data_IF_597228151941
#
_entry.id   IF_597228151941
#
_cell.length_a   1.000
_cell.length_b   1.000
_cell.length_c   1.000
_cell.angle_alpha   90.00
_cell.angle_beta   90.00
_cell.angle_gamma   90.00
#
_symmetry.space_group_name_H-M   'P 1'
#
loop_
_entity.id
_entity.type
_entity.pdbx_description
1 polymer ?
#
# COMPACT_ATOMS: atom_id res chain seq x y z
N UNK A 1 -11.72 1.50 0.95
CA UNK A 1 -10.02 1.38 0.86
C UNK A 1 -9.63 1.97 -0.65
N UNK A 2 -8.48 2.61 -0.29
CA UNK A 2 -8.00 3.22 -1.76
C UNK A 2 -7.95 2.01 -3.12
N UNK A 3 -7.83 2.35 -4.25
CA UNK A 3 -7.16 1.63 -5.32
C UNK A 3 -6.56 2.20 -6.29
N UNK A 4 -5.42 1.56 -6.53
CA UNK A 4 -4.29 1.85 -7.43
C UNK A 4 -3.68 1.25 -8.71
N UNK A 5 -3.39 2.08 -10.10
CA UNK A 5 -3.25 1.36 -10.56
C UNK A 5 -2.46 1.97 -11.89
N UNK A 6 -1.24 1.50 -12.78
CA UNK A 6 -0.62 2.12 -13.41
C UNK A 6 -0.38 1.30 -14.54
N UNK A 7 0.78 1.88 -15.79
CA UNK A 7 1.43 1.19 -16.59
C UNK A 7 2.95 1.72 -16.89
N UNK A 8 3.69 1.13 -17.16
CA UNK A 8 5.38 1.45 -17.47
C UNK A 8 5.24 0.91 -18.23
N UNK A 9 6.20 1.81 -19.26
CA UNK A 9 6.34 1.11 -20.43
C UNK A 9 5.67 1.41 -21.47
N UNK A 10 5.34 2.98 -21.60
CA UNK A 10 4.09 3.37 -22.41
C UNK A 10 4.39 3.81 -24.03
N UNK A 11 5.65 4.01 -24.13
CA UNK A 11 6.34 3.90 -25.42
C UNK A 11 6.02 2.87 -26.50
N UNK A 12 6.14 1.82 -25.51
CA UNK A 12 5.06 0.16 -26.49
C UNK A 12 3.44 0.25 -26.98
N UNK A 13 2.81 1.15 -26.53
CA UNK A 13 1.49 1.42 -26.88
C UNK A 13 1.67 2.48 -27.99
N UNK A 14 0.71 2.60 -28.70
CA UNK A 14 -0.30 3.47 -29.75
C UNK A 14 -0.64 4.60 -28.44
N UNK A 15 -0.01 5.81 -29.10
CA UNK A 15 -0.80 7.29 -28.32
C UNK A 15 -2.10 7.19 -27.50
N UNK A 16 -1.83 7.74 -26.37
CA UNK A 16 -3.36 7.59 -25.66
C UNK A 16 -3.61 5.69 -25.34
N UNK A 17 -3.36 4.98 -26.13
CA UNK A 17 -3.98 3.94 -25.45
C UNK A 17 -2.82 3.71 -23.97
N UNK A 18 -1.83 3.69 -22.97
CA UNK A 18 -1.60 3.38 -22.17
C UNK A 18 -2.72 4.21 -21.12
N UNK A 19 -2.39 5.21 -21.27
CA UNK A 19 -3.58 6.14 -20.51
C UNK A 19 -5.27 5.73 -20.26
N UNK A 20 -5.45 5.20 -21.67
CA UNK A 20 -7.12 4.92 -21.48
C UNK A 20 -6.61 3.08 -21.11
N UNK A 21 -5.90 2.87 -21.10
CA UNK A 21 -5.71 1.26 -20.04
C UNK A 21 -5.29 1.38 -18.61
N UNK A 22 -5.04 2.78 -18.16
CA UNK A 22 -4.95 3.16 -16.89
C UNK A 22 -5.93 3.52 -16.44
N UNK A 23 -6.92 4.21 -17.12
CA UNK A 23 -8.44 4.33 -16.97
C UNK A 23 -9.30 3.91 -16.53
N UNK A 24 -9.06 2.55 -17.75
CA UNK A 24 -10.31 1.14 -17.47
C UNK A 24 -9.82 0.85 -16.48
N UNK A 25 -8.46 0.70 -15.70
CA UNK A 25 -8.16 -0.14 -14.49
C UNK A 25 -8.85 0.47 -13.35
N UNK A 26 -8.41 2.13 -13.37
CA UNK A 26 -8.90 2.50 -12.10
C UNK A 26 -10.61 2.59 -12.11
N UNK A 27 -11.03 2.52 -13.24
CA UNK A 27 -12.81 2.77 -13.42
C UNK A 27 -13.37 1.42 -12.73
N UNK A 28 -12.86 -0.10 -13.14
CA UNK A 28 -13.16 -1.23 -12.21
C UNK A 28 -13.49 -1.00 -10.99
N UNK A 29 -12.22 -0.36 -10.05
CA UNK A 29 -11.26 -0.16 -8.63
C UNK A 29 -12.90 1.08 -8.59
N UNK A 30 -13.88 1.46 -8.63
CA UNK A 30 -14.64 2.50 -7.87
C UNK A 30 -15.43 2.03 -6.81
N UNK A 31 -15.40 1.23 -6.12
CA UNK A 31 -16.26 0.64 -4.78
C UNK A 31 -15.10 0.54 -4.44
N UNK A 32 -13.61 0.71 -4.22
CA UNK A 32 -12.78 0.96 -3.59
C UNK A 32 -12.84 1.86 -3.12
N UNK A 33 -12.95 3.34 -4.07
CA UNK A 33 -12.22 4.86 -3.52
C UNK A 33 -13.63 5.72 -4.55
N UNK A 34 -14.91 5.53 -3.61
CA UNK A 34 -16.02 6.48 -4.55
C UNK A 34 -15.67 7.60 -4.39
N UNK A 35 -14.85 8.46 -3.71
CA UNK A 35 -15.14 10.00 -3.54
C UNK A 35 -14.14 10.57 -4.40
N UNK A 36 -13.12 10.23 -5.10
CA UNK A 36 -12.52 10.54 -6.23
C UNK A 36 -11.90 9.80 -6.90
N UNK A 37 -11.46 10.59 -8.43
CA UNK A 37 -10.60 9.69 -9.05
C UNK A 37 -9.27 10.37 -10.15
N UNK A 38 -7.91 10.08 -10.23
CA UNK A 38 -7.32 10.61 -10.75
C UNK A 38 -6.09 9.96 -11.51
N UNK A 39 -6.15 10.01 -12.67
CA UNK A 39 -5.26 9.49 -13.81
C UNK A 39 -3.96 10.81 -13.93
N UNK A 40 -2.95 10.68 -14.30
CA UNK A 40 -1.78 11.58 -14.47
C UNK A 40 -0.83 10.51 -15.42
N UNK A 41 0.09 11.16 -16.35
CA UNK A 41 0.97 10.78 -17.30
C UNK A 41 1.82 11.37 -17.29
N UNK A 42 3.49 11.14 -17.63
CA UNK A 42 4.72 12.03 -17.68
C UNK A 42 4.41 11.90 -19.07
N UNK A 43 3.58 11.60 -20.16
CA UNK A 43 3.65 11.52 -21.53
C UNK A 43 4.86 10.90 -22.20
N UNK A 44 5.37 10.17 -21.94
CA UNK A 44 6.65 9.50 -21.82
C UNK A 44 6.37 8.01 -21.90
N UNK A 45 6.22 7.90 -19.93
CA UNK A 45 6.97 6.37 -20.02
C UNK A 45 6.06 5.59 -18.98
N UNK A 46 4.87 6.82 -18.08
CA UNK A 46 4.28 6.25 -16.84
C UNK A 46 3.43 6.69 -17.01
N UNK A 47 1.53 5.98 -16.34
CA UNK A 47 0.72 6.53 -16.29
C UNK A 47 0.23 6.00 -14.89
N UNK A 48 -0.33 6.30 -14.11
CA UNK A 48 -0.52 6.31 -12.97
C UNK A 48 -1.96 6.93 -12.89
N UNK A 49 -3.04 5.82 -11.86
CA UNK A 49 -4.50 5.96 -11.56
C UNK A 49 -4.44 5.74 -9.96
N UNK A 50 -5.48 6.30 -10.06
CA UNK A 50 -6.07 6.29 -8.27
C UNK A 50 -7.36 6.88 -8.38
N UNK A 51 -7.99 5.59 -6.66
CA UNK A 51 -9.63 5.66 -6.74
C UNK A 51 -9.33 5.52 -5.24
N UNK A 52 -10.17 6.77 -4.89
CA UNK A 52 -9.68 7.66 -3.41
C UNK A 52 -11.05 6.86 -2.70
N UNK A 53 -10.94 6.33 -1.23
CA UNK A 53 -11.67 6.53 -0.07
C UNK A 53 -11.08 7.22 0.63
N UNK A 54 -11.80 8.49 1.33
CA UNK A 54 -11.32 9.87 2.17
C UNK A 54 -11.56 9.28 3.29
N UNK A 55 -10.28 9.09 4.20
CA UNK A 55 -9.88 8.47 5.40
C UNK A 55 -9.34 9.57 6.25
N UNK A 56 -8.39 10.37 5.81
CA UNK A 56 -7.51 11.74 5.78
C UNK A 56 -7.90 12.86 4.91
N UNK A 57 -7.99 14.20 5.56
CA UNK A 57 -7.87 15.15 5.05
C UNK A 57 -9.21 15.02 4.10
N UNK A 58 -10.35 14.99 4.48
CA UNK A 58 -11.64 14.64 3.67
C UNK A 58 -12.17 15.69 2.51
N UNK A 59 -11.69 16.89 2.88
CA UNK A 59 -12.36 18.02 2.27
C UNK A 59 -11.41 18.60 1.26
N UNK A 60 -10.01 18.25 1.63
CA UNK A 60 -9.10 18.86 0.74
C UNK A 60 -8.64 18.21 -0.88
N UNK A 61 -9.14 18.86 -1.89
CA UNK A 61 -8.45 18.45 -3.32
C UNK A 61 -7.47 18.11 -3.60
N UNK A 62 -6.16 18.98 -2.34
CA UNK A 62 -4.72 18.36 -2.69
C UNK A 62 -4.62 17.24 -2.19
N UNK A 63 -4.96 16.32 -1.33
CA UNK A 63 -4.67 15.07 -1.07
C UNK A 63 -5.74 14.51 -1.76
N UNK A 64 -5.31 14.91 -3.25
CA UNK A 64 -6.39 13.70 -4.15
C UNK A 64 -5.37 13.30 -4.73
N UNK A 65 -4.88 12.04 -5.44
CA UNK A 65 -4.14 11.35 -6.12
C UNK A 65 -4.16 11.08 -7.11
N UNK A 66 -3.08 10.66 -8.57
CA UNK A 66 -1.58 11.17 -8.18
C UNK A 66 -1.32 12.25 -7.59
N UNK A 67 -0.48 12.04 -6.33
CA UNK A 67 0.65 13.37 -5.63
C UNK A 67 1.44 13.51 -6.73
N UNK A 68 1.63 15.05 -6.56
CA UNK A 68 2.96 15.41 -8.08
C UNK A 68 3.12 16.58 -7.59
N UNK A 69 4.23 16.18 -7.58
CA UNK A 69 5.73 17.43 -7.78
C UNK A 69 5.83 18.03 -9.04
N UNK A 70 5.32 19.00 -9.14
CA UNK A 70 5.37 19.33 -10.30
C UNK A 70 6.91 20.47 -11.26
N UNK A 71 7.68 21.24 -10.11
CA UNK A 71 9.37 20.91 -10.19
C UNK A 71 10.18 19.68 -10.77
N UNK A 72 9.79 18.38 -9.87
CA UNK A 72 10.88 17.35 -10.03
C UNK A 72 10.10 16.38 -11.05
N UNK A 73 8.99 16.35 -11.11
CA UNK A 73 8.02 15.64 -12.16
C UNK A 73 7.89 13.82 -11.32
N UNK A 74 8.17 13.84 -9.83
CA UNK A 74 7.95 13.12 -9.18
C UNK A 74 6.12 12.47 -8.73
N UNK A 75 5.82 11.48 -8.48
CA UNK A 75 4.41 11.20 -8.70
C UNK A 75 3.99 9.82 -7.38
N UNK A 76 3.45 10.06 -6.70
CA UNK A 76 3.18 9.27 -5.63
C UNK A 76 1.77 8.22 -6.23
N UNK A 77 0.87 7.06 -6.21
CA UNK A 77 -0.24 6.61 -6.16
C UNK A 77 -0.28 5.85 -4.98
N UNK A 78 -0.82 5.51 -3.77
CA UNK A 78 -1.39 5.18 -2.44
C UNK A 78 -1.86 4.68 -2.22
N UNK A 79 -2.12 3.20 -1.32
CA UNK A 79 -3.45 2.90 -0.78
C UNK A 79 -3.33 2.00 0.67
N UNK A 80 -3.36 3.11 1.43
CA UNK A 80 -2.32 2.69 3.05
C UNK A 80 -2.95 3.79 3.70
N UNK A 81 -2.39 3.06 4.76
CA UNK A 81 -2.55 4.13 5.94
C UNK A 81 -1.08 4.04 7.07
N UNK A 82 -0.10 5.17 7.26
CA UNK A 82 1.06 5.04 7.98
C UNK A 82 0.39 5.32 9.14
N UNK A 83 0.95 4.97 10.13
CA UNK A 83 0.26 5.41 11.53
C UNK A 83 0.84 5.65 11.98
N UNK A 84 2.37 6.05 11.70
CA UNK A 84 3.60 6.85 12.62
C UNK A 84 3.62 8.04 11.39
N UNK A 85 2.48 8.46 10.52
CA UNK A 85 3.02 9.87 9.61
C UNK A 85 3.05 10.78 10.42
N UNK A 86 2.55 11.19 11.59
CA UNK A 86 2.33 12.60 12.31
C UNK A 86 4.56 13.00 12.88
N UNK A 87 4.92 11.55 13.86
CA UNK A 87 6.07 11.92 13.41
C UNK A 87 7.27 11.65 12.54
N UNK A 88 7.10 11.17 11.65
CA UNK A 88 7.73 11.48 10.36
C UNK A 88 7.31 12.81 9.87
N UNK A 89 6.69 13.52 9.83
CA UNK A 89 6.16 14.72 9.13
C UNK A 89 7.34 15.99 10.21
N UNK A 90 6.78 15.61 11.75
CA UNK A 90 7.81 16.48 12.63
C UNK A 90 9.27 16.22 12.25
N UNK A 91 9.93 14.75 12.33
CA UNK A 91 11.46 14.80 11.29
C UNK A 91 11.43 15.54 10.03
N UNK A 92 10.90 15.21 9.32
CA UNK A 92 10.47 16.03 8.15
C UNK A 92 10.74 17.69 8.21
N UNK A 93 10.09 17.90 8.68
CA UNK A 93 10.24 19.41 8.80
C UNK A 93 11.16 19.97 9.61
N UNK A 94 12.23 19.61 10.56
CA UNK A 94 13.27 19.15 11.07
C UNK A 94 14.44 18.78 10.41
N UNK A 95 14.43 18.29 9.37
CA UNK A 95 15.47 17.34 8.82
C UNK A 95 16.27 18.34 7.37
N UNK A 96 17.36 18.76 7.72
CA UNK A 96 17.34 19.61 6.38
C UNK A 96 17.64 18.86 4.97
N UNK A 97 17.43 17.79 4.79
CA UNK A 97 17.65 17.11 3.21
C UNK A 97 15.74 17.40 3.20
N UNK A 98 14.74 18.11 3.82
CA UNK A 98 13.14 18.05 3.20
C UNK A 98 13.32 19.34 2.90
N UNK A 99 13.13 19.36 1.61
CA UNK A 99 12.50 20.91 1.11
C UNK A 99 11.26 21.08 0.84
N UNK A 100 10.10 20.22 1.27
CA UNK A 100 9.01 19.92 0.66
C UNK A 100 8.22 21.16 1.69
N UNK A 101 6.93 21.58 1.06
CA UNK A 101 5.86 22.37 1.98
C UNK A 101 4.51 21.91 2.48
N UNK A 102 4.34 21.28 3.27
CA UNK A 102 3.12 20.21 3.77
C UNK A 102 1.56 21.31 3.47
N UNK A 103 1.00 20.51 2.61
CA UNK A 103 -0.50 21.40 2.46
C UNK A 103 -1.78 20.59 2.81
N UNK A 104 -1.26 20.01 3.05
CA UNK A 104 -2.51 18.39 3.51
C UNK A 104 -2.17 18.24 4.97
N UNK A 105 -2.90 17.62 5.90
CA UNK A 105 -2.87 16.84 6.97
C UNK A 105 -2.81 15.56 6.80
N UNK A 106 -2.61 14.78 5.91
CA UNK A 106 -3.06 13.44 5.53
C UNK A 106 -1.44 12.90 5.50
N UNK A 107 -1.72 11.55 5.89
CA UNK A 107 -0.70 10.70 5.55
C UNK A 107 0.17 10.24 4.45
N UNK A 108 -0.51 10.64 3.03
CA UNK A 108 -0.14 10.41 1.62
C UNK A 108 1.11 10.76 1.27
N UNK A 109 0.78 12.16 1.37
CA UNK A 109 1.62 13.49 1.05
C UNK A 109 2.92 13.84 2.55
N UNK A 110 2.86 12.98 3.48
CA UNK A 110 3.97 12.77 4.47
C UNK A 110 4.84 11.64 3.80
N UNK A 111 4.42 10.54 3.01
CA UNK A 111 4.79 9.56 3.10
C UNK A 111 5.58 9.96 1.45
N UNK A 112 4.94 10.91 0.31
CA UNK A 112 5.56 11.12 -0.63
C UNK A 112 6.63 11.87 0.17
N UNK A 113 7.08 13.11 0.87
CA UNK A 113 8.04 14.08 1.01
C UNK A 113 9.06 12.75 1.83
N UNK A 114 8.74 11.50 2.75
CA UNK A 114 10.15 10.52 2.82
C UNK A 114 10.47 10.43 1.77
N UNK A 115 9.67 9.49 0.74
CA UNK A 115 10.01 9.44 -0.20
C UNK A 115 11.23 10.01 -1.17
N UNK A 116 10.73 11.38 -1.27
CA UNK A 116 11.81 12.28 -1.99
C UNK A 116 12.60 12.40 -0.99
N UNK A 117 12.99 12.43 0.38
CA UNK A 117 13.83 13.36 0.84
C UNK A 117 14.89 11.92 1.59
N UNK A 118 14.29 10.85 1.70
CA UNK A 118 15.25 10.13 2.38
C UNK A 118 15.57 8.86 1.18
N UNK A 119 14.49 8.42 0.33
CA UNK A 119 14.83 7.62 -0.67
C UNK A 119 13.54 6.04 -0.01
N UNK A 120 14.03 5.48 -1.66
CA UNK A 120 12.76 3.97 -0.89
C UNK A 120 13.53 3.06 0.22
N UNK A 121 14.56 2.68 0.46
CA UNK A 121 14.82 1.74 1.82
C UNK A 121 14.62 2.48 2.80
N UNK A 122 15.34 3.84 3.30
CA UNK A 122 15.48 4.68 4.43
C UNK A 122 14.14 4.87 4.89
N UNK A 123 13.02 4.71 3.76
CA UNK A 123 11.64 5.32 3.98
C UNK A 123 10.48 3.97 4.48
N UNK A 124 10.90 3.19 3.84
CA UNK A 124 10.23 1.43 3.78
C UNK A 124 10.87 1.16 5.63
N UNK A 125 11.96 1.44 6.13
CA UNK A 125 12.28 0.70 7.15
C UNK A 125 11.93 1.94 8.46
N UNK A 126 11.37 3.12 8.15
CA UNK A 126 10.44 3.74 8.73
C UNK A 126 9.05 3.64 9.18
N UNK A 127 8.43 3.63 7.61
CA UNK A 127 6.75 3.40 8.06
C UNK A 127 6.56 2.50 8.83
N UNK A 128 5.50 2.75 9.76
CA UNK A 128 4.38 2.17 10.46
C UNK A 128 3.00 1.99 9.59
N UNK A 129 2.75 1.23 9.92
CA UNK A 129 1.76 1.08 8.75
C UNK A 129 0.77 -0.20 8.02
N UNK A 130 -0.15 -0.36 7.36
CA UNK A 130 -0.51 -1.04 6.27
C UNK A 130 -0.16 -0.29 4.67
N UNK A 131 0.40 -0.34 3.74
CA UNK A 131 -0.04 0.26 2.15
C UNK A 131 0.64 -1.03 1.07
N UNK A 132 0.31 -0.09 -0.04
CA UNK A 132 0.62 -0.44 -1.15
C UNK A 132 0.59 0.67 -1.61
N UNK A 133 2.09 1.00 -2.46
CA UNK A 133 2.19 2.33 -3.42
C UNK A 133 3.09 2.11 -4.77
N UNK A 134 2.79 3.16 -5.47
CA UNK A 134 4.21 3.20 -6.21
C UNK A 134 4.18 4.75 -6.13
N UNK A 135 5.87 4.84 -6.52
CA UNK A 135 6.72 6.25 -6.25
C UNK A 135 7.32 6.30 -7.96
N UNK A 136 6.83 7.24 -8.17
CA UNK A 136 7.70 7.42 -9.67
C UNK A 136 9.11 9.04 -9.39
N UNK A 137 10.24 8.11 -9.22
CA UNK A 137 11.26 9.40 -9.36
C UNK A 137 11.84 9.89 -10.91
N UNK A 138 11.29 11.30 -11.07
CA UNK A 138 11.30 11.56 -12.36
C UNK A 138 13.21 11.71 -12.64
N UNK A 139 14.05 12.20 -11.73
CA UNK A 139 15.53 12.36 -11.65
C UNK A 139 16.06 11.15 -11.89
N UNK A 140 15.48 9.79 -11.80
CA UNK A 140 16.14 8.72 -11.96
C UNK A 140 15.69 7.60 -12.72
N UNK A 141 14.80 8.50 -13.70
CA UNK A 141 13.72 7.44 -14.75
C UNK A 141 13.10 5.90 -13.90
N UNK A 142 12.85 6.08 -12.53
CA UNK A 142 12.68 5.14 -11.54
C UNK A 142 10.91 4.80 -11.33
N UNK A 143 10.66 3.67 -11.38
CA UNK A 143 9.40 3.19 -10.86
C UNK A 143 9.67 2.30 -9.51
N UNK A 144 9.35 2.78 -8.44
CA UNK A 144 9.24 1.92 -7.34
C UNK A 144 7.85 1.17 -6.94
N UNK A 145 7.86 0.18 -6.68
CA UNK A 145 6.30 -0.46 -5.92
C UNK A 145 6.61 -1.14 -4.47
N UNK A 146 6.08 -0.74 -3.42
CA UNK A 146 6.20 -1.62 -2.27
C UNK A 146 5.00 -1.83 -1.75
N UNK A 147 4.81 -2.93 -1.11
CA UNK A 147 4.01 -3.84 -0.03
C UNK A 147 4.33 -3.55 1.64
N UNK A 148 3.49 -3.63 2.19
CA UNK A 148 3.89 -2.91 3.80
C UNK A 148 4.27 -4.92 4.29
N UNK A 149 4.74 -4.67 5.27
CA UNK A 149 5.43 -5.68 6.01
C UNK A 149 4.50 -6.63 5.83
N UNK A 150 3.28 -7.06 6.37
CA UNK A 150 2.17 -8.51 6.34
C UNK A 150 1.16 -8.31 5.10
N UNK A 151 1.76 -7.46 4.17
CA UNK A 151 0.59 -7.65 2.67
C UNK A 151 -0.84 -7.67 3.27
N UNK A 152 -1.29 -6.31 4.32
CA UNK A 152 -2.52 -6.11 4.24
C UNK A 152 -3.19 -5.20 3.16
N UNK A 153 -2.07 -4.76 2.29
CA UNK A 153 -2.85 -3.81 1.55
C UNK A 153 -2.61 -4.67 0.15
N UNK A 154 -3.31 -5.21 -0.83
CA UNK A 154 -3.08 -5.84 -1.74
C UNK A 154 -1.97 -4.90 -2.92
N UNK A 155 -1.00 -5.61 -3.74
CA UNK A 155 -0.73 -4.75 -5.03
C UNK A 155 -0.35 -6.33 -5.99
N UNK A 156 -0.82 -6.27 -7.25
CA UNK A 156 -0.84 -7.21 -7.94
C UNK A 156 0.23 -6.29 -9.37
N UNK A 157 0.89 -7.20 -9.87
CA UNK A 157 1.32 -6.91 -11.35
C UNK A 157 2.39 -7.97 -12.35
N UNK A 158 2.29 -7.41 -13.26
CA UNK A 158 2.33 -7.98 -14.83
C UNK A 158 3.57 -7.63 -15.17
N UNK A 159 4.46 -8.66 -15.41
CA UNK A 159 5.67 -8.16 -16.75
C UNK A 159 5.19 -8.77 -18.12
N UNK A 160 4.55 -9.69 -17.68
CA UNK A 160 4.34 -10.92 -19.05
C UNK A 160 2.90 -10.59 -19.70
N UNK A 161 3.24 -9.52 -20.65
CA UNK A 161 2.13 -8.92 -21.46
C UNK A 161 2.74 -8.62 -22.62
N UNK A 162 1.47 -9.08 -23.62
CA UNK A 162 1.41 -8.67 -25.17
C UNK A 162 2.52 -7.43 -25.24
N UNK A 163 2.43 -6.08 -24.73
CA UNK A 163 3.18 -4.97 -24.92
C UNK A 163 4.13 -4.77 -24.40
N UNK A 164 4.93 -5.84 -23.27
CA UNK A 164 6.16 -5.86 -22.56
C UNK A 164 6.15 -4.61 -21.98
N UNK A 165 4.95 -3.89 -21.31
CA UNK A 165 5.14 -3.64 -20.16
C UNK A 165 4.78 -3.93 -18.85
N UNK A 166 5.56 -3.01 -17.33
CA UNK A 166 4.87 -3.11 -16.51
C UNK A 166 3.40 -2.70 -15.71
N UNK A 167 2.31 -3.75 -15.65
CA UNK A 167 1.22 -2.83 -15.48
C UNK A 167 1.08 -3.14 -13.81
N UNK A 168 0.43 -2.92 -13.28
CA UNK A 168 0.00 -3.05 -11.59
C UNK A 168 -0.92 -2.40 -11.05
N UNK A 169 -1.93 -3.05 -10.45
CA UNK A 169 -3.32 -2.81 -9.83
C UNK A 169 -3.81 -3.39 -8.67
N UNK A 170 -4.33 -2.97 -7.50
CA UNK A 170 -4.75 -3.11 -6.06
C UNK A 170 -5.71 -4.54 -6.60
N UNK A 171 -6.48 -4.86 -7.46
CA UNK A 171 -6.69 -6.30 -8.02
C UNK A 171 -6.74 -6.52 -8.87
N UNK A 172 -6.40 -7.74 -9.35
CA UNK A 172 -6.54 -8.58 -10.69
C UNK A 172 -7.49 -8.51 -11.92
N UNK A 173 -8.53 -7.90 -11.49
CA UNK A 173 -9.92 -7.69 -12.27
C UNK A 173 -9.03 -6.00 -12.76
N UNK A 174 -9.17 -5.42 -12.25
CA UNK A 174 -8.56 -4.01 -12.78
C UNK A 174 -7.29 -4.28 -13.82
N UNK A 175 -6.16 -5.21 -13.47
CA UNK A 175 -5.08 -5.58 -14.54
C UNK A 175 -5.60 -6.36 -15.82
N UNK A 176 -6.72 -7.09 -15.77
CA UNK A 176 -7.59 -7.56 -16.81
C UNK A 176 -7.91 -6.50 -17.66
N UNK A 177 -8.94 -5.48 -16.76
CA UNK A 177 -9.59 -4.44 -17.79
C UNK A 177 -8.85 -3.42 -18.48
N UNK A 178 -7.10 -3.67 -18.07
CA UNK A 178 -6.22 -3.18 -19.40
C UNK A 178 -6.38 -3.46 -20.42
N UNK A 179 -7.11 -4.77 -20.71
CA UNK A 179 -7.04 -5.50 -22.28
C UNK A 179 -5.73 -5.75 -22.44
N UNK A 180 -4.50 -5.65 -21.85
CA UNK A 180 -2.94 -6.14 -22.04
C UNK A 180 -2.81 -7.41 -21.69
N UNK A 181 -3.48 -8.09 -20.78
CA UNK A 181 -3.40 -9.24 -20.52
C UNK A 181 -4.57 -10.79 -20.41
N UNK A 182 -3.77 -11.05 -20.99
CA UNK A 182 -4.79 -12.62 -21.60
C UNK A 182 -5.32 -13.03 -20.29
N UNK A 183 -6.94 -13.58 -20.70
CA UNK A 183 -7.51 -14.16 -19.56
C UNK A 183 -7.50 -15.97 -19.37
N UNK A 184 -6.33 -16.05 -19.23
CA UNK A 184 -5.86 -17.85 -19.08
C UNK A 184 -5.69 -17.97 -17.38
N UNK A 185 -6.32 -19.43 -17.64
CA UNK A 185 -6.31 -19.93 -15.88
C UNK A 185 -4.57 -20.14 -15.80
N UNK A 186 -4.20 -20.30 -14.79
CA UNK A 186 -2.65 -20.49 -13.72
C UNK A 186 -3.11 -22.16 -13.65
N UNK A 187 -3.00 -23.03 -13.88
CA UNK A 187 -3.33 -24.22 -13.32
C UNK A 187 -2.51 -24.83 -12.69
N UNK A 188 -1.45 -24.44 -12.48
CA UNK A 188 -0.74 -24.58 -10.68
C UNK A 188 -1.43 -23.91 -9.88
N UNK A 189 -1.59 -22.72 -9.62
CA UNK A 189 -2.37 -21.77 -9.03
C UNK A 189 -4.18 -22.45 -8.71
N UNK A 190 -4.26 -22.61 -9.69
CA UNK A 190 -5.75 -23.51 -9.53
C UNK A 190 -5.70 -24.53 -8.97
N UNK A 191 -4.61 -25.69 -8.87
CA UNK A 191 -4.37 -26.60 -7.94
C UNK A 191 -4.30 -26.50 -6.80
N UNK A 192 -3.66 -25.65 -6.89
CA UNK A 192 -3.53 -24.94 -4.72
C UNK A 192 -4.72 -24.54 -4.35
N UNK A 193 -5.55 -23.55 -5.45
CA UNK A 193 -6.88 -23.85 -4.74
C UNK A 193 -7.69 -24.76 -4.41
N UNK A 194 -7.74 -25.70 -5.12
CA UNK A 194 -8.43 -27.04 -4.92
C UNK A 194 -7.90 -27.44 -3.89
N UNK A 195 -7.05 -27.55 -3.48
CA UNK A 195 -5.99 -28.48 -2.07
C UNK A 195 -6.46 -27.83 -1.32
N UNK A 196 -6.11 -26.06 -0.95
CA UNK A 196 -6.03 -25.40 0.14
C UNK A 196 -7.25 -24.32 0.15
N UNK A 197 -8.63 -24.22 -0.64
CA UNK A 197 -8.91 -22.86 -0.95
C UNK A 197 -8.37 -21.64 -1.10
N UNK A 198 -6.90 -21.43 -1.50
CA UNK A 198 -6.42 -20.40 -1.14
C UNK A 198 -5.69 -20.05 -2.56
N UNK A 199 -4.96 -19.51 -3.06
CA UNK A 199 -4.14 -19.54 -3.90
C UNK A 199 -2.47 -18.65 -3.17
N UNK A 200 -1.78 -19.38 -3.09
CA UNK A 200 -0.32 -18.67 -2.56
C UNK A 200 0.67 -17.79 -3.23
N UNK A 201 0.81 -16.72 -2.27
CA UNK A 201 2.03 -15.43 -3.17
C UNK A 201 3.04 -16.57 -4.09
N UNK A 202 3.56 -16.02 -4.54
CA UNK A 202 3.55 -14.87 -5.95
C UNK A 202 1.89 -15.11 -6.49
N UNK A 203 1.74 -16.24 -6.75
CA UNK A 203 0.80 -16.66 -7.85
C UNK A 203 -0.28 -15.95 -7.55
N UNK A 204 -1.24 -15.59 -8.61
CA UNK A 204 -2.62 -15.66 -9.01
C UNK A 204 -3.65 -16.80 -10.02
N UNK A 205 -4.82 -16.74 -9.86
CA UNK A 205 -5.65 -17.77 -10.71
C UNK A 205 -5.53 -17.66 -12.47
N UNK A 206 -4.82 -16.05 -12.28
CA UNK A 206 -4.47 -15.69 -13.82
C UNK A 206 -3.32 -15.70 -13.92
N UNK A 207 -3.28 -16.15 -14.97
CA UNK A 207 -1.21 -16.66 -15.40
C UNK A 207 -1.05 -15.24 -15.62
N UNK A 208 0.23 -15.00 -15.91
CA UNK A 208 1.27 -13.88 -16.13
C UNK A 208 0.46 -12.32 -15.11
N UNK A 209 0.05 -12.58 -14.42
CA UNK A 209 -0.60 -11.42 -12.59
C UNK A 209 0.33 -12.48 -11.54
N UNK A 210 0.96 -11.54 -10.88
CA UNK A 210 1.36 -12.25 -10.00
C UNK A 210 1.23 -11.11 -8.56
N UNK A 211 0.77 -11.74 -7.61
CA UNK A 211 0.53 -10.58 -6.10
C UNK A 211 2.22 -10.32 -5.69
N UNK A 212 2.43 -9.38 -5.55
CA UNK A 212 3.68 -9.08 -4.37
C UNK A 212 3.71 -9.31 -3.27
N UNK A 213 4.93 -9.86 -2.91
CA UNK A 213 4.87 -10.64 -1.70
C UNK A 213 4.74 -9.89 -0.56
N UNK A 214 4.51 -10.22 0.67
CA UNK A 214 4.58 -9.26 1.94
C UNK A 214 6.36 -8.86 2.28
N UNK A 215 6.21 -7.45 2.87
CA UNK A 215 7.37 -7.10 2.95
C UNK A 215 8.71 -7.37 1.44
N UNK A 216 7.98 -6.89 0.65
CA UNK A 216 9.04 -6.84 -0.65
C UNK A 216 8.43 -5.64 -1.55
N UNK A 217 9.48 -5.41 -2.06
CA UNK A 217 9.50 -4.17 -3.41
C UNK A 217 10.15 -4.62 -4.61
N UNK A 218 9.77 -3.42 -5.76
CA UNK A 218 10.41 -3.64 -7.06
C UNK A 218 11.04 -2.64 -7.61
N UNK A 219 11.39 -2.56 -7.74
CA UNK A 219 12.56 -1.13 -8.94
C UNK A 219 12.36 -1.77 -10.13
N UNK A 220 12.27 -0.70 -10.74
CA UNK A 220 12.02 -0.83 -12.37
C UNK A 220 12.90 0.50 -13.04
N UNK A 221 14.10 0.24 -13.76
CA UNK A 221 14.25 1.18 -14.15
C UNK A 221 15.27 0.63 -15.44
N UNK A 222 14.82 1.45 -16.34
CA UNK A 222 15.15 0.67 -18.46
C UNK A 222 14.56 -0.45 -18.25
N UNK A 223 15.19 -1.37 -19.03
CA UNK A 223 14.78 -2.94 -19.17
C UNK A 223 15.16 -3.48 -17.79
N UNK A 224 15.25 -2.85 -16.88
CA UNK A 224 15.66 -3.99 -15.62
C UNK A 224 14.31 -3.94 -14.41
N UNK A 225 14.27 -5.06 -14.21
CA UNK A 225 13.33 -5.27 -12.74
C UNK A 225 13.69 -6.41 -11.84
N UNK A 226 14.07 -4.84 -10.50
CA UNK A 226 14.42 -5.79 -9.25
C UNK A 226 13.06 -5.90 -8.22
N UNK A 227 13.36 -7.20 -7.69
CA UNK A 227 12.16 -7.51 -7.16
C UNK A 227 12.90 -7.91 -5.48
N UNK A 228 13.18 -7.22 -4.81
CA UNK A 228 13.48 -7.58 -3.03
C UNK A 228 12.74 -7.24 -2.08
N UNK A 229 13.16 -8.09 -1.11
CA UNK A 229 13.05 -8.44 0.30
C UNK A 229 13.05 -7.23 1.26
N UNK A 230 12.54 -6.27 1.51
CA UNK A 230 12.76 -5.56 2.83
C UNK A 230 12.74 -5.81 3.86
N UNK A 231 11.55 -6.38 4.10
CA UNK A 231 11.04 -7.18 5.82
C UNK A 231 10.93 -8.50 5.62
N UNK A 232 11.36 -9.27 6.72
CA UNK A 232 10.51 -10.50 6.66
C UNK A 232 10.78 -10.63 7.92
N UNK A 233 8.90 -11.07 8.41
CA UNK A 233 8.45 -11.30 9.48
C UNK A 233 9.15 -12.39 10.66
N UNK A 234 9.63 -13.43 9.56
CA UNK A 234 10.17 -14.70 10.52
C UNK A 234 11.50 -14.50 11.10
N UNK A 235 12.87 -14.06 9.70
CA UNK A 235 13.37 -13.24 10.55
C UNK A 235 13.71 -12.46 11.68
N UNK A 236 12.89 -11.34 11.26
CA UNK A 236 12.90 -10.35 13.13
C UNK A 236 12.32 -11.00 14.07
N UNK A 237 11.35 -12.00 13.80
CA UNK A 237 10.63 -12.90 15.00
C UNK A 237 12.23 -13.82 15.44
N UNK A 238 13.08 -14.53 14.97
CA UNK A 238 14.14 -14.92 15.62
C UNK A 238 15.02 -13.85 16.05
N UNK A 239 15.42 -12.91 15.21
CA UNK A 239 16.05 -12.21 15.81
C UNK A 239 15.46 -11.43 17.07
N UNK A 240 14.27 -11.28 17.40
CA UNK A 240 13.45 -10.58 18.65
C UNK A 240 13.67 -11.64 19.91
N UNK A 241 13.45 -13.10 19.34
CA UNK A 241 13.68 -14.29 20.18
C UNK A 241 15.16 -14.00 21.12
N UNK A 242 16.09 -13.94 20.04
CA UNK A 242 17.79 -13.96 20.52
C UNK A 242 17.90 -13.09 21.84
N UNK A 243 16.71 -11.67 21.71
CA UNK A 243 17.74 -10.79 22.76
C UNK A 243 16.52 -10.91 23.73
N UNK A 244 15.35 -11.86 24.05
CA UNK A 244 14.60 -11.97 24.97
C UNK A 244 15.29 -12.95 26.20
N UNK A 245 14.76 -12.11 26.99
CA UNK A 245 15.22 -13.43 28.60
C UNK A 245 13.74 -14.47 28.83
N UNK A 246 13.95 -15.17 29.21
CA UNK A 246 13.03 -16.73 29.27
C UNK A 246 12.54 -15.75 30.84
N UNK A 247 11.51 -15.63 30.59
CA UNK A 247 10.06 -15.34 32.04
C UNK A 247 9.36 -16.46 31.62
N UNK A 248 8.68 -16.54 32.86
CA UNK A 248 7.69 -17.75 33.28
C UNK A 248 6.71 -16.64 33.65
N UNK A 249 7.04 -15.43 34.61
CA UNK A 249 5.73 -14.56 34.63
C UNK A 249 4.95 -14.37 33.94
N UNK A 250 3.08 -14.93 33.83
CA UNK A 250 2.78 -14.47 33.19
C UNK A 250 1.62 -13.51 33.71
N UNK A 251 2.11 -12.62 34.63
CA UNK A 251 1.31 -11.48 34.98
C UNK A 251 2.19 -10.20 34.03
N UNK A 252 3.44 -10.60 33.93
CA UNK A 252 4.70 -9.48 33.12
C UNK A 252 3.98 -9.62 31.66
N UNK A 253 4.16 -11.20 31.15
CA UNK A 253 4.00 -11.09 29.72
C UNK A 253 2.65 -10.65 29.13
N UNK A 254 1.67 -10.46 30.47
CA UNK A 254 -0.10 -10.31 30.20
C UNK A 254 -0.12 -8.78 30.22
N UNK A 255 0.79 -8.10 31.26
CA UNK A 255 0.99 -6.41 30.91
C UNK A 255 1.60 -6.52 29.55
N UNK A 256 2.53 -6.72 29.52
CA UNK A 256 3.70 -6.44 28.19
C UNK A 256 2.85 -6.61 26.81
N UNK A 257 1.67 -7.67 26.87
CA UNK A 257 1.06 -8.22 25.76
C UNK A 257 -0.14 -6.97 25.42
N UNK A 258 -0.77 -6.11 26.70
CA UNK A 258 -1.69 -5.73 26.85
C UNK A 258 -1.30 -4.21 26.60
N UNK A 259 -0.09 -3.88 26.40
CA UNK A 259 0.22 -2.77 26.41
C UNK A 259 0.51 -2.28 24.63
N UNK A 260 1.17 -3.77 24.30
CA UNK A 260 1.92 -3.54 22.82
C UNK A 260 -0.12 -3.52 22.19
N UNK A 261 -0.83 -4.42 22.46
CA UNK A 261 -2.10 -4.33 21.95
C UNK A 261 -2.57 -2.76 21.90
N UNK A 262 -2.91 -2.38 22.94
CA UNK A 262 -3.20 -1.28 23.24
C UNK A 262 -2.46 0.24 22.46
N UNK A 263 -1.40 0.06 22.14
CA UNK A 263 -0.88 0.72 21.67
C UNK A 263 -1.10 0.46 19.41
N UNK A 264 -1.76 -0.54 19.61
CA UNK A 264 -1.49 -1.33 18.21
C UNK A 264 -3.09 -0.37 17.76
N UNK A 265 -3.92 -0.77 18.61
CA UNK A 265 -4.96 -0.39 18.58
C UNK A 265 -5.30 1.18 18.15
N UNK A 266 -4.75 1.72 19.01
CA UNK A 266 -4.69 3.35 19.27
C UNK A 266 -4.33 3.90 18.26
N UNK A 267 -3.49 3.36 17.25
CA UNK A 267 -2.40 3.73 16.28
C UNK A 267 -3.14 3.76 14.87
N UNK A 268 -4.33 2.30 15.25
CA UNK A 268 -5.49 2.25 13.77
C UNK A 268 -6.46 3.19 14.65
N UNK A 269 -6.79 3.49 15.71
CA UNK A 269 -8.17 4.53 15.57
C UNK A 269 -7.66 5.93 14.86
N UNK A 270 -6.93 6.14 14.31
CA UNK A 270 -6.52 7.47 13.97
C UNK A 270 -7.13 7.85 12.51
N UNK A 271 -8.14 9.02 12.78
CA UNK A 271 -9.27 9.01 11.06
C UNK A 271 -10.18 10.21 11.36
N UNK A 272 -10.22 10.84 10.42
CA UNK A 272 -10.63 11.93 10.52
C UNK A 272 -12.38 11.75 9.99
N UNK A 273 -12.69 10.32 9.77
CA UNK A 273 -14.02 9.93 9.98
C UNK A 273 -14.46 8.85 11.17
N UNK A 274 -16.03 8.76 11.15
CA UNK A 274 -16.30 7.53 12.03
C UNK A 274 -15.74 6.35 12.20
N UNK A 275 -15.00 5.76 13.31
CA UNK A 275 -14.64 4.40 13.10
C UNK A 275 -15.73 3.43 13.56
N UNK A 276 -15.51 2.24 12.91
CA UNK A 276 -16.42 1.04 13.96
C UNK A 276 -15.94 -0.08 13.84
N UNK A 277 -16.07 -1.13 14.44
CA UNK A 277 -15.58 -2.31 14.56
C UNK A 277 -16.54 -3.60 14.00
N UNK A 278 -16.06 -4.94 13.91
CA UNK A 278 -16.39 -5.72 13.67
C UNK A 278 -16.42 -6.67 15.33
N UNK A 279 -17.87 -7.01 15.37
CA UNK A 279 -17.57 -7.57 16.64
C UNK A 279 -18.61 -9.17 16.59
N UNK A 280 -17.69 -10.30 16.12
CA UNK A 280 -17.91 -11.61 16.13
C UNK A 280 -18.69 -12.48 17.05
N UNK A 281 -18.04 -12.01 18.34
CA UNK A 281 -18.50 -12.79 19.45
C UNK A 281 -17.09 -13.62 19.68
N UNK A 282 -15.99 -13.70 18.78
CA UNK A 282 -14.39 -14.29 19.09
C UNK A 282 -13.72 -13.61 20.48
N UNK A 283 -13.38 -14.49 20.76
CA UNK A 283 -11.79 -13.56 21.81
C UNK A 283 -11.07 -12.44 21.24
N UNK A 284 -10.80 -12.66 20.49
CA UNK A 284 -10.00 -11.86 19.33
C UNK A 284 -10.21 -10.22 19.23
N UNK A 285 -12.12 -9.99 18.28
CA UNK A 285 -12.90 -9.17 18.26
C UNK A 285 -12.96 -8.24 19.56
N UNK A 286 -13.87 -9.33 21.11
CA UNK A 286 -13.76 -9.12 21.87
C UNK A 286 -12.79 -8.25 22.62
N UNK A 287 -11.62 -8.35 22.46
CA UNK A 287 -10.23 -8.25 23.51
C UNK A 287 -10.15 -6.66 22.37
N UNK A 288 -10.03 -6.80 21.25
CA UNK A 288 -9.75 -5.43 20.29
C UNK A 288 -11.00 -4.76 20.57
N UNK A 289 -12.05 -5.12 20.74
CA UNK A 289 -13.35 -3.60 20.89
C UNK A 289 -13.18 -3.24 22.04
N UNK A 290 -13.42 -3.93 23.24
CA UNK A 290 -12.38 -3.73 24.76
C UNK A 290 -11.61 -2.54 24.69
N UNK A 291 -10.56 -2.81 24.17
CA UNK A 291 -9.38 -1.86 24.07
C UNK A 291 -9.76 -0.49 23.47
N UNK A 292 -10.78 -0.68 22.18
CA UNK A 292 -11.11 0.65 21.99
C UNK A 292 -12.06 1.33 22.32
N UNK A 293 -12.45 0.68 23.59
CA UNK A 293 -13.92 1.49 24.25
C UNK A 293 -12.94 1.96 25.53
N UNK A 294 -11.67 1.42 26.03
CA UNK A 294 -10.57 2.15 27.15
C UNK A 294 -10.27 2.82 26.47
N UNK A 295 -10.06 3.41 24.90
CA UNK A 295 -8.92 4.36 24.69
C UNK A 295 -10.11 5.54 24.12
N UNK A 296 -11.36 5.19 23.92
CA UNK A 296 -12.19 6.12 23.28
C UNK A 296 -12.85 6.99 24.09
N UNK A 297 -13.07 7.87 24.31
CA UNK A 297 -13.97 9.01 25.01
C UNK A 297 -15.61 8.92 24.72
N UNK A 298 -15.48 8.01 23.21
CA UNK A 298 -16.73 8.16 22.88
C UNK A 298 -17.57 6.38 22.52
N UNK A 299 -19.11 6.20 22.56
CA UNK A 299 -19.25 4.98 22.18
C UNK A 299 -18.20 4.27 21.03
N UNK A 300 -17.96 3.15 21.02
CA UNK A 300 -17.59 2.52 19.37
C UNK A 300 -18.56 1.47 19.18
N UNK A 301 -18.83 2.36 17.76
CA UNK A 301 -20.12 0.92 17.09
C UNK A 301 -19.81 0.13 16.54
N UNK A 302 -20.59 -0.86 16.74
CA UNK A 302 -19.78 -2.60 16.73
C UNK A 302 -21.09 -2.70 15.30
N UNK A 303 -20.42 -3.66 14.56
CA UNK A 303 -21.18 -4.57 14.06
C UNK A 303 -20.98 -5.94 13.57
N UNK A 304 -22.43 -6.96 13.91
CA UNK A 304 -22.16 -8.30 13.75
C UNK A 304 -22.76 -8.57 12.37
#
# INVERSE_FOLDING_TARGET
MCGIAGVFGIENFPEGEAHSAALKMVDVMSHRGPNAKGIWSDNKNLSLGHSRLSVFDTESSEANQPLIDNPSGDALVFNGEIYNFRSLRAELQTSKECNHTFKTTGDSEVLFAALRSWGLDRTLHKLDGMFAFAWWNAAEEKLSLARDRFGIKPLYWSSENEKGAILFASEVRSLLASGCIARRVNKDALTDYLRYSTVHAPDTIVKDIKLLEAGCAIEIQDESTDVFRWWNTATEALKAKRNLSPTNDLDAIAKDLRETLTSSVQARMQSDVSIGAFLSGGIDSTAIVGLMSEISEKPIKTFT
#
